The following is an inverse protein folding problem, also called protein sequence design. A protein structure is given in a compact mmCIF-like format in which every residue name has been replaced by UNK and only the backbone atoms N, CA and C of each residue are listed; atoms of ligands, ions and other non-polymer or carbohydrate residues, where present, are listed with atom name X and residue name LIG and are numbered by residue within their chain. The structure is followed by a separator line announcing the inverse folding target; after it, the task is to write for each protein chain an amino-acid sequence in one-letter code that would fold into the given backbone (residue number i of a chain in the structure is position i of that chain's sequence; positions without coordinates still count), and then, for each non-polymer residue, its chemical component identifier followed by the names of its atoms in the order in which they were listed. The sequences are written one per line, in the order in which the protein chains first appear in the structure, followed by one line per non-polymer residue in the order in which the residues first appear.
data_IF_601058550119
#
_entry.id   IF_601058550119
#
_cell.length_a   1.000
_cell.length_b   1.000
_cell.length_c   1.000
_cell.angle_alpha   90.00
_cell.angle_beta   90.00
_cell.angle_gamma   90.00
#
_symmetry.space_group_name_H-M   'P 1'
#
loop_
_entity.id
_entity.type
_entity.pdbx_description
1 polymer ?
#
# COMPACT_ATOMS: atom_id res chain seq x y z
N UNK A 1 -22.95 21.73 -10.22
CA UNK A 1 -21.61 21.01 -10.47
C UNK A 1 -21.88 19.81 -9.75
N UNK A 2 -22.11 18.85 -10.81
CA UNK A 2 -22.44 17.74 -10.13
C UNK A 2 -21.14 16.82 -9.34
N UNK A 3 -21.34 16.93 -8.31
CA UNK A 3 -20.05 15.79 -7.55
C UNK A 3 -20.63 14.66 -7.67
N UNK A 4 -19.42 13.75 -9.21
CA UNK A 4 -19.66 12.62 -9.11
C UNK A 4 -19.15 11.74 -8.40
N UNK A 5 -20.54 11.38 -8.02
CA UNK A 5 -20.58 10.01 -6.47
C UNK A 5 -19.39 8.92 -6.74
N UNK A 6 -18.49 8.71 -5.84
CA UNK A 6 -17.56 7.66 -6.90
C UNK A 6 -18.10 6.19 -6.81
N UNK A 7 -17.94 5.80 -7.95
CA UNK A 7 -18.90 4.62 -8.66
C UNK A 7 -18.02 3.18 -8.10
N UNK A 8 -18.96 1.62 -8.24
CA UNK A 8 -18.26 1.00 -7.12
C UNK A 8 -16.78 0.18 -7.28
N UNK A 9 -16.43 0.60 -8.72
CA UNK A 9 -15.01 0.31 -8.65
C UNK A 9 -14.15 1.39 -8.32
N UNK A 10 -14.32 2.34 -7.74
CA UNK A 10 -13.72 3.55 -6.91
C UNK A 10 -13.28 2.58 -5.44
N UNK A 11 -14.63 2.07 -4.96
CA UNK A 11 -14.93 1.39 -3.31
C UNK A 11 -13.64 0.29 -3.67
N UNK A 12 -13.91 -0.37 -4.74
CA UNK A 12 -13.19 -1.82 -5.33
C UNK A 12 -11.60 -1.07 -4.43
N UNK A 13 -11.41 -0.64 -5.66
CA UNK A 13 -9.85 -0.01 -5.39
C UNK A 13 -9.41 0.72 -4.38
N UNK A 14 -10.18 1.47 -3.70
CA UNK A 14 -9.85 1.52 -1.90
C UNK A 14 -9.80 0.44 -1.04
N UNK A 15 -10.98 -0.36 -1.01
CA UNK A 15 -10.44 -1.72 -0.34
C UNK A 15 -9.55 -2.37 -0.49
N UNK A 16 -8.80 -2.52 -2.17
CA UNK A 16 -7.39 -3.33 -2.70
C UNK A 16 -6.36 -2.53 -2.07
N UNK A 17 -6.77 -1.40 -2.01
CA UNK A 17 -5.45 -0.37 -1.54
C UNK A 17 -5.31 -1.00 0.50
N UNK A 18 -6.33 -0.79 0.90
CA UNK A 18 -6.33 -0.72 2.33
C UNK A 18 -5.87 -2.14 2.44
N UNK A 19 -6.23 -3.46 1.78
CA UNK A 19 -6.19 -4.81 2.23
C UNK A 19 -4.30 -4.39 2.26
N UNK A 20 -3.88 -4.44 0.72
CA UNK A 20 -2.11 -4.19 0.65
C UNK A 20 -1.43 -3.23 1.90
N UNK A 21 -2.16 -2.34 2.51
CA UNK A 21 -1.54 -1.44 3.59
C UNK A 21 -1.27 -1.98 4.65
N UNK A 22 -2.66 -2.46 5.25
CA UNK A 22 -2.87 -3.73 6.28
C UNK A 22 -2.17 -4.83 6.47
N UNK A 23 -1.79 -5.19 5.06
CA UNK A 23 -0.75 -6.98 5.22
C UNK A 23 0.44 -6.48 4.90
N UNK A 24 1.16 -5.20 4.54
CA UNK A 24 2.86 -4.55 4.83
C UNK A 24 2.86 -4.42 6.20
N UNK A 25 1.75 -3.36 6.86
CA UNK A 25 1.75 -2.47 8.21
C UNK A 25 1.66 -4.12 8.91
N UNK A 26 1.30 -5.16 8.79
CA UNK A 26 1.60 -6.48 9.55
C UNK A 26 2.68 -7.26 9.13
N UNK A 27 3.36 -7.08 7.93
CA UNK A 27 4.78 -7.85 7.32
C UNK A 27 6.04 -7.32 8.43
N UNK A 28 5.54 -5.46 8.60
CA UNK A 28 6.80 -5.04 9.07
C UNK A 28 6.92 -4.16 10.88
N UNK A 29 5.52 -5.26 11.76
CA UNK A 29 5.07 -4.28 13.17
C UNK A 29 6.63 -4.96 13.88
N UNK A 30 7.31 -6.18 13.86
CA UNK A 30 8.38 -6.84 14.05
C UNK A 30 9.53 -5.84 14.43
N UNK A 31 9.53 -5.48 13.31
CA UNK A 31 11.01 -4.50 12.96
C UNK A 31 10.93 -3.45 13.24
N UNK A 32 9.36 -2.80 13.43
CA UNK A 32 9.30 -1.36 13.74
C UNK A 32 9.60 -1.31 15.27
N UNK A 33 8.82 -2.34 16.02
CA UNK A 33 9.51 -3.27 17.59
C UNK A 33 11.03 -2.99 17.58
N UNK A 34 11.56 -3.68 16.39
CA UNK A 34 13.06 -4.00 17.09
C UNK A 34 13.61 -2.38 16.58
N UNK A 35 13.24 -1.62 15.95
CA UNK A 35 14.00 -0.08 15.69
C UNK A 35 13.81 0.10 16.33
N UNK A 36 12.29 0.42 16.71
CA UNK A 36 12.32 1.00 18.57
C UNK A 36 13.15 0.72 19.57
N UNK A 37 13.43 -0.26 19.78
CA UNK A 37 14.24 -0.86 20.56
C UNK A 37 15.61 -0.61 20.47
N UNK A 38 15.93 -0.13 19.40
CA UNK A 38 17.41 -0.25 18.60
C UNK A 38 18.15 -1.55 18.39
N UNK A 39 17.67 -2.49 18.22
CA UNK A 39 17.88 -3.86 18.25
C UNK A 39 17.80 -4.62 17.12
N UNK A 40 17.35 -3.63 15.73
CA UNK A 40 17.35 -4.19 14.50
C UNK A 40 18.29 -4.66 13.94
N UNK A 41 18.44 -5.80 13.27
CA UNK A 41 19.60 -6.29 12.35
C UNK A 41 19.99 -4.82 11.10
N UNK A 42 20.77 -5.13 10.40
CA UNK A 42 21.28 -4.36 8.91
C UNK A 42 19.90 -5.02 7.85
N UNK A 43 19.72 -6.50 7.95
CA UNK A 43 19.40 -7.17 6.96
C UNK A 43 17.69 -6.73 6.91
N UNK A 44 17.10 -6.51 8.49
CA UNK A 44 15.78 -6.54 8.60
C UNK A 44 15.64 -4.70 8.78
N UNK A 45 16.39 -3.97 9.01
CA UNK A 45 16.43 -2.53 8.33
C UNK A 45 16.27 -2.08 7.25
N UNK A 46 17.47 -3.22 6.22
CA UNK A 46 16.95 -2.95 4.97
C UNK A 46 15.85 -3.25 4.47
N UNK A 47 15.19 -4.43 4.76
CA UNK A 47 14.13 -5.20 4.89
C UNK A 47 13.21 -4.07 4.47
N UNK A 48 12.68 -3.51 6.28
CA UNK A 48 11.96 -2.57 6.61
C UNK A 48 11.85 -0.86 5.50
N UNK A 49 12.79 -0.55 5.40
CA UNK A 49 12.69 0.13 4.64
C UNK A 49 12.88 0.22 2.83
N UNK A 50 12.51 -1.17 2.42
CA UNK A 50 12.08 -1.71 0.87
C UNK A 50 10.58 -1.11 1.24
N UNK A 51 9.96 -2.18 2.62
CA UNK A 51 8.34 -2.38 2.95
C UNK A 51 8.24 -0.76 2.95
N UNK A 52 8.26 0.03 3.38
CA UNK A 52 8.13 1.54 3.94
C UNK A 52 7.91 2.13 2.32
N UNK A 53 9.30 1.89 1.36
CA UNK A 53 8.88 2.13 0.53
C UNK A 53 7.59 1.73 -0.54
N UNK A 54 7.04 0.59 -0.16
CA UNK A 54 5.87 0.09 -1.01
C UNK A 54 5.24 0.81 -0.24
N UNK A 55 4.47 0.83 1.44
CA UNK A 55 3.33 1.58 1.76
C UNK A 55 3.43 3.23 1.07
N UNK A 56 4.56 3.93 1.02
CA UNK A 56 4.59 5.12 0.32
C UNK A 56 3.75 5.12 -1.26
N UNK A 57 4.38 4.34 -2.09
CA UNK A 57 3.19 4.09 -3.37
C UNK A 57 2.31 3.83 -3.14
N UNK A 58 1.80 3.09 -2.19
CA UNK A 58 0.63 2.74 -2.11
C UNK A 58 -0.30 3.86 -1.84
N UNK A 59 -0.18 4.69 -0.69
CA UNK A 59 -0.81 5.68 -0.21
C UNK A 59 -0.44 6.99 -1.15
N UNK A 60 0.22 7.01 -2.42
CA UNK A 60 0.14 7.76 -3.66
C UNK A 60 -0.32 7.60 -4.34
N UNK A 61 -0.79 6.03 -4.45
CA UNK A 61 -1.65 5.82 -5.78
C UNK A 61 -2.89 6.49 -6.01
N UNK A 62 -2.97 7.77 -7.15
CA UNK A 62 -4.32 8.32 -7.32
C UNK A 62 -5.39 7.18 -8.22
N UNK A 63 -6.41 7.22 -7.50
CA UNK A 63 -7.82 6.37 -7.23
C UNK A 63 -8.83 7.12 -7.65
N UNK A 64 -8.81 8.26 -7.65
CA UNK A 64 -10.06 9.38 -8.15
C UNK A 64 -10.44 9.35 -9.65
N UNK A 65 -9.37 8.91 -10.49
CA UNK A 65 -10.32 8.58 -11.81
C UNK A 65 -10.54 7.22 -12.29
N UNK A 66 -10.98 6.07 -11.19
CA UNK A 66 -11.34 4.69 -11.16
C UNK A 66 -12.92 4.83 -11.09
N UNK A 67 -13.60 4.65 -12.70
CA UNK A 67 -14.88 5.10 -12.75
C UNK A 67 -15.34 3.63 -12.97
N UNK A 68 -14.91 2.38 -13.28
CA UNK A 68 -15.20 1.70 -14.42
C UNK A 68 -14.08 0.37 -14.72
N UNK A 69 -14.71 -0.92 -14.72
CA UNK A 69 -13.38 -2.10 -14.65
C UNK A 69 -12.75 -2.03 -15.78
N UNK A 70 -12.08 -1.17 -16.92
CA UNK A 70 -11.30 -1.11 -17.75
C UNK A 70 -9.96 0.11 -17.21
N UNK A 71 -10.47 0.92 -16.45
CA UNK A 71 -9.57 1.58 -15.45
C UNK A 71 -9.19 0.86 -14.26
N UNK A 72 -10.25 0.16 -13.46
CA UNK A 72 -9.69 -0.59 -12.18
C UNK A 72 -8.82 -1.52 -12.63
N UNK A 73 -8.80 -2.50 -13.51
CA UNK A 73 -7.73 -3.59 -13.95
C UNK A 73 -6.71 -2.83 -14.84
N UNK A 74 -6.67 -1.61 -15.48
CA UNK A 74 -5.64 -0.61 -15.30
C UNK A 74 -4.53 -0.46 -14.13
N UNK A 75 -5.03 -0.52 -13.27
CA UNK A 75 -4.30 -0.12 -11.61
C UNK A 75 -3.22 -1.03 -11.71
N UNK A 76 -1.85 -0.12 -11.65
CA UNK A 76 -0.62 -0.65 -11.29
C UNK A 76 -0.64 -0.77 -9.98
N UNK A 77 -0.61 -1.89 -9.02
CA UNK A 77 -0.59 -2.40 -7.92
C UNK A 77 1.43 -2.21 -7.85
N UNK A 78 1.63 -1.84 -6.88
CA UNK A 78 2.88 -2.47 -6.81
C UNK A 78 3.18 -3.94 -6.20
N UNK A 79 4.30 -3.94 -6.81
CA UNK A 79 5.12 -5.06 -6.56
C UNK A 79 5.11 -5.26 -5.08
N UNK A 80 4.92 -6.93 -4.14
CA UNK A 80 5.80 -7.11 -3.05
C UNK A 80 7.32 -6.97 -3.23
N UNK A 81 8.01 -5.74 -1.68
CA UNK A 81 9.48 -6.29 -1.73
C UNK A 81 9.26 -7.83 -1.60
N UNK A 82 10.53 -8.19 -2.01
CA UNK A 82 10.84 -9.59 -1.29
C UNK A 82 12.79 -9.34 -0.41
N UNK A 83 11.99 -10.21 0.58
CA UNK A 83 13.37 -10.20 1.67
C UNK A 83 14.19 -11.19 1.16
#
# INVERSE_FOLDING_TARGET
MWHQRPGVQFWRAEVTRQKLLNDADNAIKDWRTELTLGIISDENKAALILWINYINVLKSLDLAGISDEDTFTAIRWPSLPQE
#
